data_IF_307280112014
#
_entry.id   IF_307280112014
#
_cell.length_a   1.000
_cell.length_b   1.000
_cell.length_c   1.000
_cell.angle_alpha   90.00
_cell.angle_beta   90.00
_cell.angle_gamma   90.00
#
_symmetry.space_group_name_H-M   'P 1'
#
loop_
_entity.id
_entity.type
_entity.pdbx_description
1 polymer ?
#
# COMPACT_ATOMS: atom_id res chain seq x y z
N UNK A 1 26.81 -5.49 4.87
CA UNK A 1 26.67 -4.10 4.47
C UNK A 1 25.48 -4.29 3.24
N UNK A 2 24.40 -4.03 3.50
CA UNK A 2 22.89 -4.24 2.59
C UNK A 2 22.48 -2.54 2.29
N UNK A 3 23.06 -2.07 0.89
CA UNK A 3 22.98 -0.81 0.84
C UNK A 3 21.39 -0.08 1.05
N UNK A 4 21.55 1.06 1.80
CA UNK A 4 20.48 1.92 1.36
C UNK A 4 20.17 2.41 0.00
N UNK A 5 19.03 2.41 -0.81
CA UNK A 5 18.85 3.02 -2.21
C UNK A 5 17.62 4.28 -1.46
N UNK A 6 18.20 4.88 -0.90
CA UNK A 6 16.83 6.53 -0.79
C UNK A 6 17.18 7.26 -1.45
N UNK A 7 16.06 7.51 -2.02
CA UNK A 7 15.63 8.61 -2.31
C UNK A 7 15.77 8.97 -4.22
N UNK A 8 14.68 8.80 -4.45
CA UNK A 8 13.91 10.17 -5.56
C UNK A 8 12.77 9.51 -6.51
N UNK A 9 11.14 9.51 -5.87
CA UNK A 9 10.34 9.45 -6.82
C UNK A 9 9.30 10.59 -5.90
N UNK A 10 9.89 11.79 -5.77
CA UNK A 10 8.70 12.79 -5.05
C UNK A 10 8.19 13.28 -6.19
N UNK A 11 6.84 13.46 -7.24
CA UNK A 11 6.30 13.46 -8.29
C UNK A 11 5.13 12.73 -8.56
N UNK A 12 4.50 12.81 -7.53
CA UNK A 12 2.92 11.82 -7.95
C UNK A 12 1.73 12.58 -7.11
N UNK A 13 2.11 14.02 -6.66
CA UNK A 13 1.02 14.67 -5.66
C UNK A 13 -0.17 15.15 -6.63
N UNK A 14 -1.11 14.57 -7.06
CA UNK A 14 -2.70 15.14 -6.97
C UNK A 14 -3.81 13.78 -7.15
N UNK A 15 -4.29 14.41 -5.73
CA UNK A 15 -5.77 13.75 -5.72
C UNK A 15 -5.67 12.63 -4.16
N UNK A 16 -5.70 13.20 -3.63
CA UNK A 16 -6.67 13.22 -2.22
C UNK A 16 -5.80 13.75 -1.07
N UNK A 17 -6.52 14.87 -0.52
CA UNK A 17 -6.22 15.82 0.29
C UNK A 17 -7.43 15.07 1.42
N UNK A 18 -7.09 14.40 2.12
CA UNK A 18 -7.49 13.42 3.61
C UNK A 18 -6.48 12.67 4.05
N UNK A 19 -6.24 13.22 5.34
CA UNK A 19 -4.94 12.47 6.47
C UNK A 19 -5.41 11.14 6.14
N UNK A 20 -4.25 10.38 5.51
CA UNK A 20 -4.05 9.15 5.71
C UNK A 20 -4.38 8.69 7.31
N UNK A 21 -5.76 7.36 6.91
CA UNK A 21 -6.73 7.40 8.32
C UNK A 21 -5.05 6.61 9.10
N UNK A 22 -4.97 6.64 10.65
CA UNK A 22 -4.43 6.06 11.06
C UNK A 22 -3.80 4.95 11.17
N UNK A 23 -3.08 3.94 11.51
CA UNK A 23 -2.32 2.73 10.97
C UNK A 23 -3.75 1.47 12.04
N UNK A 24 -4.38 2.76 12.91
CA UNK A 24 -5.22 1.82 13.83
C UNK A 24 -6.91 1.62 13.09
N UNK A 25 -7.05 2.32 12.32
CA UNK A 25 -8.39 2.49 11.21
C UNK A 25 -8.20 1.13 9.86
N UNK A 26 -6.52 0.25 10.18
CA UNK A 26 -6.58 -0.61 9.11
C UNK A 26 -7.23 -1.85 9.88
N UNK A 27 -7.74 -2.72 9.03
CA UNK A 27 -7.96 -3.93 9.14
C UNK A 27 -7.49 -5.10 9.54
N UNK A 28 -7.84 -5.97 10.46
CA UNK A 28 -6.56 -6.89 10.37
C UNK A 28 -5.84 -7.37 9.60
N UNK A 29 -6.81 -8.07 8.68
CA UNK A 29 -6.27 -8.56 6.97
C UNK A 29 -5.57 -7.43 6.00
N UNK A 30 -5.58 -5.96 6.30
CA UNK A 30 -4.91 -5.22 5.89
C UNK A 30 -3.52 -4.74 6.35
N UNK A 31 -3.13 -5.50 7.81
CA UNK A 31 -2.20 -5.19 8.94
C UNK A 31 -1.28 -6.38 8.31
N UNK A 32 -2.22 -7.55 8.53
CA UNK A 32 -1.26 -8.74 7.65
C UNK A 32 -0.35 -8.42 6.28
N UNK A 33 -1.69 -7.63 5.31
CA UNK A 33 -1.09 -7.94 4.14
C UNK A 33 -0.12 -6.53 3.64
N UNK A 34 0.11 -5.81 4.93
CA UNK A 34 1.40 -4.60 5.06
C UNK A 34 2.49 -5.46 5.27
N UNK A 35 2.51 -6.32 6.71
CA UNK A 35 3.46 -7.11 6.87
C UNK A 35 4.13 -8.38 5.66
N UNK A 36 3.34 -8.48 4.71
CA UNK A 36 3.35 -9.72 4.08
C UNK A 36 3.83 -8.82 2.53
N UNK A 37 4.03 -7.68 2.28
CA UNK A 37 4.31 -7.04 1.37
C UNK A 37 5.59 -6.55 1.69
N UNK A 38 5.80 -5.72 3.58
CA UNK A 38 7.13 -5.48 3.81
C UNK A 38 8.30 -6.93 3.83
N UNK A 39 7.70 -8.13 3.87
CA UNK A 39 8.26 -9.10 4.14
C UNK A 39 9.08 -9.21 2.76
N UNK A 40 8.18 -9.04 1.34
CA UNK A 40 8.33 -9.43 -0.05
C UNK A 40 9.35 -7.93 -0.37
N UNK A 41 9.71 -7.30 0.98
CA UNK A 41 11.02 -6.32 0.30
C UNK A 41 10.09 -4.76 -0.39
N UNK A 42 9.29 -4.90 -0.51
CA UNK A 42 8.29 -3.61 -0.52
C UNK A 42 8.34 -2.53 0.55
N UNK A 43 8.26 -0.92 0.00
CA UNK A 43 8.44 0.10 1.34
C UNK A 43 6.64 -0.59 2.10
N UNK A 44 7.22 -0.45 3.48
CA UNK A 44 5.98 0.20 4.13
C UNK A 44 5.09 0.81 3.88
N UNK A 45 5.55 2.02 3.70
CA UNK A 45 4.95 3.37 2.90
C UNK A 45 4.63 3.68 1.92
N UNK A 46 4.64 2.21 1.07
CA UNK A 46 4.39 2.67 -0.58
C UNK A 46 3.46 1.59 -0.44
N UNK A 47 3.60 0.38 0.33
CA UNK A 47 2.54 -0.71 0.37
C UNK A 47 1.11 -0.21 1.09
N UNK A 48 1.63 0.81 2.08
CA UNK A 48 0.48 1.36 2.71
C UNK A 48 -0.85 1.87 1.80
N UNK A 49 -0.19 3.04 1.16
CA UNK A 49 -0.37 3.71 0.06
C UNK A 49 -1.02 3.00 -0.87
N UNK A 50 -0.80 1.96 -1.26
CA UNK A 50 -1.36 0.86 -2.54
C UNK A 50 -2.72 0.17 -1.54
N UNK A 51 -2.67 0.19 -0.69
CA UNK A 51 -3.47 -0.73 0.84
C UNK A 51 -4.92 -0.01 0.53
N UNK A 52 -4.51 1.62 0.75
CA UNK A 52 -5.49 2.60 1.33
C UNK A 52 -6.05 2.99 -0.86
N UNK A 53 -5.24 3.19 -1.32
CA UNK A 53 -6.31 3.39 -2.55
C UNK A 53 -7.01 1.98 -3.07
N UNK A 54 -6.48 0.57 -2.88
CA UNK A 54 -7.41 -0.44 -3.17
C UNK A 54 -8.60 -0.68 -1.73
N UNK A 55 -8.44 0.13 -0.88
CA UNK A 55 -9.53 0.01 -0.08
C UNK A 55 -11.01 1.03 -0.67
N UNK A 56 -10.14 2.22 -1.17
CA UNK A 56 -11.31 2.97 -1.82
C UNK A 56 -12.04 2.34 -2.91
N UNK A 57 -11.26 1.42 -4.01
CA UNK A 57 -11.78 0.79 -5.09
C UNK A 57 -12.36 -1.04 -4.76
N UNK A 58 -11.93 -1.12 -3.67
CA UNK A 58 -12.80 -2.45 -3.11
C UNK A 58 -12.88 -2.38 -1.81
N UNK A 59 -13.63 -1.59 -0.89
CA UNK A 59 -13.78 -1.97 0.61
C UNK A 59 -13.76 -3.44 1.11
N UNK A 60 -14.68 -3.98 0.85
CA UNK A 60 -15.48 -5.18 0.93
C UNK A 60 -14.60 -6.76 0.97
N UNK A 61 -13.20 -6.01 1.32
CA UNK A 61 -11.95 -7.24 0.54
C UNK A 61 -11.72 -7.90 2.23
N UNK A 62 -11.87 -9.33 2.62
CA UNK A 62 -12.04 -9.60 3.76
C UNK A 62 -10.45 -10.84 3.78
N UNK A 63 -9.90 -11.42 2.82
CA UNK A 63 -8.69 -12.22 3.24
C UNK A 63 -7.55 -10.78 3.04
N UNK A 64 -6.22 -11.80 3.14
CA UNK A 64 -5.07 -11.14 2.81
C UNK A 64 -4.16 -11.45 1.98
N UNK A 65 -4.93 -11.86 1.23
CA UNK A 65 -4.40 -12.48 -0.34
C UNK A 65 -4.65 -11.32 -1.28
N UNK A 66 -5.78 -11.08 -1.36
CA UNK A 66 -6.87 -9.91 -1.98
C UNK A 66 -6.65 -9.10 -1.69
N UNK A 67 -6.21 -8.23 -0.57
CA UNK A 67 -5.77 -6.90 -0.07
C UNK A 67 -4.23 -6.79 -1.01
N UNK A 68 -3.14 -8.12 -1.05
CA UNK A 68 -2.14 -8.29 -1.63
C UNK A 68 -2.59 -7.87 -2.93
N UNK A 69 -3.06 -8.79 -3.65
CA UNK A 69 -3.49 -8.98 -5.05
C UNK A 69 -4.15 -7.35 -5.48
N UNK A 70 -4.45 -7.04 -5.10
CA UNK A 70 -5.36 -5.51 -5.33
C UNK A 70 -4.29 -4.13 -4.91
N UNK A 71 -3.47 -4.30 -3.90
CA UNK A 71 -2.45 -3.86 -3.56
C UNK A 71 -1.33 -3.55 -4.87
N UNK A 72 -0.93 -4.83 -5.56
CA UNK A 72 0.15 -4.73 -6.59
C UNK A 72 -0.87 -4.30 -7.83
N UNK A 73 -2.31 -5.07 -7.96
CA UNK A 73 -3.09 -3.93 -9.05
C UNK A 73 -2.93 -2.58 -9.00
N UNK A 74 -2.85 -2.00 -8.12
CA UNK A 74 -2.75 -0.46 -7.47
C UNK A 74 -1.19 0.15 -8.12
N UNK A 75 -0.37 -0.83 -7.44
CA UNK A 75 1.22 -0.60 -7.99
C UNK A 75 1.40 -0.68 -9.35
N UNK A 76 0.79 -1.45 -10.18
CA UNK A 76 0.51 -1.88 -11.39
C UNK A 76 -0.04 -0.77 -12.55
N UNK A 77 -1.13 -0.23 -12.53
CA UNK A 77 -1.99 0.28 -12.63
C UNK A 77 -0.98 2.66 -12.42
N UNK A 78 0.03 1.88 -11.24
CA UNK A 78 -0.06 3.67 -10.95
C UNK A 78 1.51 3.81 -12.10
N UNK A 79 2.14 2.79 -12.82
CA UNK A 79 3.24 2.90 -13.81
C UNK A 79 2.92 2.63 -15.17
N UNK A 80 1.48 2.81 -15.57
CA UNK A 80 0.60 3.22 -16.95
C UNK A 80 0.93 4.53 -17.47
#
# INVERSE_FOLDING_TARGET
IVAELRGKVEAFARGAVGAAPPESALSQAQRDALELLAAWGDSRADARRWLERAAQANPDLAAVEDWVKAAYRVKAGAGA
#
